data_IF_409449183317
#
_entry.id   IF_409449183317
#
_cell.length_a   1.000
_cell.length_b   1.000
_cell.length_c   1.000
_cell.angle_alpha   90.00
_cell.angle_beta   90.00
_cell.angle_gamma   90.00
#
_symmetry.space_group_name_H-M   'P 1'
#
loop_
_entity.id
_entity.type
_entity.pdbx_description
1 polymer ?
#
# COMPACT_ATOMS: atom_id res chain seq x y z
N UNK A 1 -5.60 3.52 -15.95
CA UNK A 1 -5.60 2.12 -15.17
C UNK A 1 -4.49 1.87 -14.89
N UNK A 2 -3.86 1.75 -13.01
CA UNK A 2 -2.60 1.11 -12.65
C UNK A 2 -2.40 -0.21 -12.44
N UNK A 3 -1.81 -0.87 -12.72
CA UNK A 3 -1.49 -2.36 -12.41
C UNK A 3 0.29 -2.41 -11.67
N UNK A 4 0.19 -2.93 -10.62
CA UNK A 4 1.61 -2.80 -10.00
C UNK A 4 1.77 -4.25 -9.33
N UNK A 5 2.55 -4.88 -9.28
CA UNK A 5 3.15 -6.02 -8.13
C UNK A 5 4.33 -5.30 -6.93
N UNK A 6 3.86 -5.48 -5.82
CA UNK A 6 4.77 -4.78 -4.49
C UNK A 6 5.34 -5.99 -3.71
N UNK A 7 6.33 -6.65 -3.60
CA UNK A 7 6.59 -7.70 -2.73
C UNK A 7 7.71 -6.97 -1.48
N UNK A 8 7.00 -7.68 -0.41
CA UNK A 8 7.89 -7.07 0.81
C UNK A 8 8.58 -7.85 1.68
N UNK A 9 10.12 -7.30 2.00
CA UNK A 9 10.74 -8.32 2.41
C UNK A 9 10.47 -8.69 4.75
N UNK A 10 10.68 -9.72 5.31
CA UNK A 10 10.55 -9.53 6.44
C UNK A 10 10.10 -8.15 7.14
N UNK A 11 11.36 -7.39 6.78
CA UNK A 11 11.67 -5.82 7.42
C UNK A 11 10.80 -5.06 6.98
N UNK A 12 9.08 -5.30 7.29
CA UNK A 12 8.61 -4.05 6.89
C UNK A 12 8.80 -2.90 7.64
N UNK A 13 9.02 -1.89 6.78
CA UNK A 13 9.99 -0.46 7.11
C UNK A 13 8.95 0.18 5.66
N UNK A 14 8.17 1.14 6.93
CA UNK A 14 6.53 1.96 5.78
C UNK A 14 7.65 2.90 5.23
N UNK A 15 8.62 3.42 5.54
CA UNK A 15 9.63 4.37 4.55
C UNK A 15 9.89 4.06 3.31
N UNK A 16 10.43 2.59 3.00
CA UNK A 16 11.21 1.98 1.99
C UNK A 16 9.68 1.59 0.84
N UNK A 17 8.84 1.13 1.67
CA UNK A 17 7.69 0.86 0.83
C UNK A 17 7.04 2.49 0.13
N UNK A 18 7.00 3.65 0.81
CA UNK A 18 6.34 4.80 0.40
C UNK A 18 7.55 5.16 -1.00
N UNK A 19 8.63 5.17 -0.63
CA UNK A 19 10.15 5.50 -1.42
C UNK A 19 9.39 4.46 -2.81
N UNK A 20 9.52 3.38 -2.63
CA UNK A 20 9.71 2.22 -3.78
C UNK A 20 7.89 2.60 -4.65
N UNK A 21 6.96 2.38 -3.68
CA UNK A 21 5.86 3.10 -4.63
C UNK A 21 6.03 4.33 -5.05
N UNK A 22 6.30 5.57 -4.42
CA UNK A 22 6.38 6.55 -5.10
C UNK A 22 7.77 6.76 -6.48
N UNK A 23 8.34 5.57 -6.45
CA UNK A 23 9.31 5.62 -7.70
C UNK A 23 8.47 5.32 -9.59
N UNK A 24 6.79 5.07 -8.80
CA UNK A 24 6.41 4.62 -10.05
C UNK A 24 5.37 5.97 -10.68
N UNK A 25 5.14 7.16 -9.99
CA UNK A 25 4.30 8.18 -9.86
C UNK A 25 5.64 9.28 -10.13
N UNK A 26 6.36 9.36 -9.21
CA UNK A 26 7.29 10.67 -9.42
C UNK A 26 8.63 10.29 -9.45
N UNK A 27 9.56 11.06 -10.22
CA UNK A 27 11.01 10.76 -10.01
C UNK A 27 11.76 11.23 -8.43
N UNK A 28 12.12 10.05 -8.04
CA UNK A 28 12.46 10.02 -6.44
C UNK A 28 13.77 10.43 -6.71
N UNK A 29 13.82 11.95 -6.30
CA UNK A 29 15.43 12.61 -5.71
C UNK A 29 15.96 12.38 -4.69
N UNK A 30 17.06 13.03 -4.22
CA UNK A 30 17.75 12.89 -3.12
C UNK A 30 16.89 13.70 -2.28
N UNK A 31 16.05 15.02 -2.56
CA UNK A 31 15.13 16.19 -1.84
C UNK A 31 14.13 15.24 -1.31
N UNK A 32 13.09 13.92 -2.20
CA UNK A 32 12.15 13.17 -2.22
C UNK A 32 12.99 12.10 -1.17
N UNK A 33 13.78 11.56 -0.75
CA UNK A 33 14.19 10.87 -0.32
C UNK A 33 14.65 11.88 1.40
N UNK A 34 14.68 12.81 1.40
CA UNK A 34 14.93 14.06 2.76
C UNK A 34 13.33 13.99 3.34
N UNK A 35 12.16 13.81 2.38
CA UNK A 35 10.87 14.13 3.18
C UNK A 35 10.30 13.10 4.14
N UNK A 36 10.28 13.48 4.80
CA UNK A 36 9.44 12.26 6.35
C UNK A 36 8.07 11.84 5.29
N UNK A 37 7.91 10.55 5.99
CA UNK A 37 6.79 9.46 6.27
C UNK A 37 5.63 10.26 5.43
N UNK A 38 4.84 11.21 6.50
CA UNK A 38 3.74 11.47 5.85
C UNK A 38 3.93 12.79 4.79
N UNK A 39 4.85 12.86 4.39
CA UNK A 39 4.48 14.23 2.45
C UNK A 39 4.43 13.16 1.79
N UNK A 40 5.48 11.62 2.43
CA UNK A 40 5.95 10.69 1.08
C UNK A 40 4.31 10.04 0.87
N UNK A 41 3.61 9.95 1.94
CA UNK A 41 2.32 8.94 1.91
C UNK A 41 1.07 9.88 1.36
N UNK A 42 1.39 11.27 1.73
CA UNK A 42 0.61 11.99 0.81
C UNK A 42 0.69 12.41 -0.40
N UNK A 43 1.67 12.20 -1.04
CA UNK A 43 2.19 12.53 -2.35
C UNK A 43 1.65 11.19 -3.04
N UNK A 44 1.86 10.22 -2.64
CA UNK A 44 1.67 8.68 -3.16
C UNK A 44 -0.01 8.54 -2.88
N UNK A 45 -0.60 9.38 -2.00
CA UNK A 45 -2.55 9.02 -2.11
C UNK A 45 -2.83 10.11 -2.76
N UNK A 46 -2.47 11.10 -2.69
CA UNK A 46 -2.80 12.05 -3.71
C UNK A 46 -2.56 11.65 -5.50
N UNK A 47 -2.08 10.82 -5.80
CA UNK A 47 -1.15 10.41 -6.96
C UNK A 47 -2.97 9.09 -7.73
N UNK A 48 -2.88 8.54 -6.58
CA UNK A 48 -4.10 7.49 -6.62
C UNK A 48 -5.44 8.18 -6.67
N UNK A 49 -5.46 9.26 -6.21
CA UNK A 49 -7.01 9.96 -5.88
C UNK A 49 -7.76 10.48 -7.30
N UNK A 50 -9.02 9.83 -7.65
CA UNK A 50 -9.47 9.58 -8.67
C UNK A 50 -8.73 8.87 -9.89
N UNK A 51 -7.95 7.57 -9.46
CA UNK A 51 -7.58 6.80 -10.49
C UNK A 51 -7.67 5.52 -10.05
N UNK A 52 -8.51 4.91 -11.13
CA UNK A 52 -8.65 3.23 -11.04
C UNK A 52 -7.01 2.34 -11.12
N UNK A 53 -6.82 1.58 -9.30
CA UNK A 53 -5.50 0.73 -9.74
C UNK A 53 -5.86 -0.61 -9.55
N UNK A 54 -5.06 -1.58 -9.85
CA UNK A 54 -4.75 -3.08 -9.17
C UNK A 54 -3.86 -2.88 -8.73
N UNK A 55 -3.32 -3.33 -7.18
CA UNK A 55 -1.94 -3.28 -6.56
C UNK A 55 -1.91 -5.00 -5.69
N UNK A 56 -1.11 -5.63 -6.09
CA UNK A 56 -0.59 -7.06 -5.95
C UNK A 56 0.62 -7.10 -4.65
N UNK A 57 0.20 -7.42 -3.09
CA UNK A 57 1.04 -7.26 -2.17
C UNK A 57 1.46 -8.35 -1.43
N UNK A 58 3.18 -8.97 -2.05
CA UNK A 58 3.13 -9.72 -1.64
C UNK A 58 4.33 -10.07 0.01
N UNK A 59 4.22 -11.03 0.98
CA UNK A 59 4.83 -11.17 1.97
C UNK A 59 4.50 -9.90 2.85
N UNK A 60 2.95 -9.57 3.58
CA UNK A 60 3.06 -8.87 4.76
C UNK A 60 3.26 -9.82 6.15
N UNK A 61 4.39 -9.27 6.79
CA UNK A 61 4.66 -9.85 8.33
C UNK A 61 4.04 -9.54 9.25
N UNK A 62 3.25 -8.59 9.31
CA UNK A 62 2.09 -8.53 10.62
C UNK A 62 0.85 -7.95 10.32
N UNK A 63 0.07 -7.93 10.99
CA UNK A 63 -1.43 -7.04 10.97
C UNK A 63 -1.23 -5.59 11.39
N UNK A 64 -0.33 -5.08 12.09
CA UNK A 64 0.32 -4.09 12.52
C UNK A 64 0.43 -3.23 10.69
N UNK A 65 1.48 -3.97 10.22
CA UNK A 65 2.01 -3.66 8.60
C UNK A 65 0.89 -4.08 7.99
N UNK A 66 0.16 -4.84 7.95
CA UNK A 66 -1.11 -4.24 6.64
C UNK A 66 -1.71 -3.62 7.06
N UNK A 67 -2.50 -2.72 8.43
CA UNK A 67 -3.13 -1.78 8.89
C UNK A 67 -2.25 -0.26 8.36
N UNK A 68 -1.46 -0.30 8.63
CA UNK A 68 -0.43 0.97 8.02
C UNK A 68 -0.14 1.14 6.70
N UNK A 69 0.20 -0.02 6.18
CA UNK A 69 0.34 0.09 4.55
C UNK A 69 -1.64 0.18 3.83
N UNK A 70 -2.77 -0.53 4.52
CA UNK A 70 -3.69 0.20 4.24
C UNK A 70 -4.14 1.64 4.05
N UNK A 71 -3.69 1.98 4.97
CA UNK A 71 -3.63 3.60 5.03
C UNK A 71 -3.50 4.65 3.93
N UNK A 72 -2.51 3.82 2.89
CA UNK A 72 -1.69 4.56 2.15
C UNK A 72 -2.34 4.71 0.49
N UNK A 73 -3.65 4.19 0.83
CA UNK A 73 -4.76 3.53 -0.05
C UNK A 73 -5.63 4.76 -0.22
N UNK A 74 -6.34 5.89 -1.22
CA UNK A 74 -7.77 5.75 -1.13
C UNK A 74 -8.73 4.77 -1.76
N UNK A 75 -9.47 4.88 -0.62
CA UNK A 75 -10.50 3.96 -1.05
C UNK A 75 -11.74 4.91 -1.52
N UNK A 76 -12.14 5.19 -3.37
CA UNK A 76 -12.86 5.70 -4.08
C UNK A 76 -13.89 5.04 -4.33
N UNK A 77 -14.22 3.83 -3.83
CA UNK A 77 -15.17 3.09 -4.88
C UNK A 77 -15.25 2.93 -6.35
N UNK A 78 -14.36 2.75 -6.76
CA UNK A 78 -13.93 3.50 -8.41
C UNK A 78 -13.55 2.09 -8.96
N UNK A 79 -13.90 0.38 -8.04
CA UNK A 79 -13.69 -0.50 -8.48
C UNK A 79 -12.16 -0.75 -8.13
N UNK A 80 -11.08 -0.32 -7.49
CA UNK A 80 -9.93 -0.25 -7.44
C UNK A 80 -9.64 -1.53 -6.63
N UNK A 81 -8.39 -2.16 -6.58
CA UNK A 81 -8.23 -3.67 -5.65
C UNK A 81 -6.73 -3.98 -5.13
N UNK A 82 -6.76 -4.67 -3.81
CA UNK A 82 -5.42 -4.58 -3.69
C UNK A 82 -5.60 -6.13 -2.94
N UNK A 83 -4.92 -7.03 -4.07
CA UNK A 83 -4.00 -8.42 -3.77
C UNK A 83 -3.54 -8.84 -2.78
N UNK A 84 -3.31 -9.44 -1.60
CA UNK A 84 -2.77 -9.78 -0.86
C UNK A 84 -2.35 -11.33 -0.72
N UNK A 85 -1.19 -11.18 -0.41
CA UNK A 85 -0.43 -12.36 -0.77
C UNK A 85 0.32 -12.86 0.80
N UNK A 86 0.05 -13.60 1.84
CA UNK A 86 0.74 -13.56 3.10
C UNK A 86 1.38 -15.20 3.23
N UNK A 87 1.91 -15.65 4.46
CA UNK A 87 2.22 -16.92 4.19
C UNK A 87 1.79 -17.05 6.28
N UNK A 88 1.29 -15.87 6.60
CA UNK A 88 0.42 -15.56 7.97
C UNK A 88 -0.65 -16.02 8.21
N UNK A 89 -1.55 -16.98 8.83
CA UNK A 89 -2.73 -16.91 8.76
C UNK A 89 -3.32 -15.87 9.82
N UNK A 90 -2.62 -15.24 10.64
CA UNK A 90 -3.70 -14.35 11.34
C UNK A 90 -3.92 -13.10 10.12
N UNK A 91 -2.70 -12.57 9.83
CA UNK A 91 -3.06 -11.51 8.44
C UNK A 91 -4.64 -12.43 7.69
N UNK A 92 -4.29 -13.34 6.90
CA UNK A 92 -5.61 -13.58 6.49
C UNK A 92 -6.59 -13.22 7.24
N UNK A 93 -7.01 -14.28 8.27
CA UNK A 93 -8.69 -13.68 9.29
C UNK A 93 -8.63 -12.57 9.08
N UNK A 94 -7.34 -11.78 9.91
CA UNK A 94 -7.52 -9.96 10.21
C UNK A 94 -8.24 -9.83 8.77
N UNK A 95 -7.70 -10.13 7.66
CA UNK A 95 -8.12 -9.12 6.18
C UNK A 95 -9.71 -9.50 5.67
N UNK A 96 -9.87 -10.63 6.02
CA UNK A 96 -11.32 -11.41 5.92
C UNK A 96 -12.23 -10.89 7.09
N UNK A 97 -12.24 -10.49 7.82
CA UNK A 97 -13.05 -9.86 8.75
C UNK A 97 -13.06 -8.61 8.36
N UNK A 98 -11.93 -7.94 7.81
CA UNK A 98 -12.54 -6.30 7.12
C UNK A 98 -13.49 -6.32 5.71
N UNK A 99 -13.24 -7.11 5.04
CA UNK A 99 -13.86 -7.80 3.88
C UNK A 99 -15.12 -8.10 3.95
N UNK A 100 -15.69 -8.57 5.04
CA UNK A 100 -17.03 -9.02 5.50
C UNK A 100 -17.58 -7.75 5.83
N UNK A 101 -16.71 -6.77 6.69
CA UNK A 101 -17.27 -5.41 7.19
C UNK A 101 -18.02 -4.18 5.73
N UNK A 102 -17.53 -4.77 4.71
CA UNK A 102 -17.48 -4.21 3.31
C UNK A 102 -16.63 -2.97 2.78
N UNK A 103 -15.27 -3.01 3.39
CA UNK A 103 -14.60 -1.69 3.45
C UNK A 103 -13.64 -2.52 2.09
N UNK A 104 -13.46 -3.37 1.52
CA UNK A 104 -12.90 -3.91 0.06
C UNK A 104 -13.44 -5.03 -0.47
#
# INVERSE_FOLDING_TARGET
>A
MIHRWITFSQFYHKRDLLLRILRYVVDVTDDVCKKNNDILANVWYSALVGQRYIIVVDGIWSSEAYDDFKTCFPDESNGSKILLTTRLKDIVVHAQSEARRGKF
#
